data_IF_018454510861
#
_entry.id   IF_018454510861
#
_cell.length_a   1.000
_cell.length_b   1.000
_cell.length_c   1.000
_cell.angle_alpha   90.00
_cell.angle_beta   90.00
_cell.angle_gamma   90.00
#
_symmetry.space_group_name_H-M   'P 1'
#
loop_
_entity.id
_entity.type
_entity.pdbx_description
1 polymer ?
#
# COMPACT_ATOMS: atom_id res chain seq x y z
N UNK A 1 53.28 0.25 -33.66
CA UNK A 1 52.89 -1.13 -33.30
C UNK A 1 52.99 -0.71 -31.42
N UNK A 2 51.91 -0.54 -30.75
CA UNK A 2 51.79 -1.04 -29.57
C UNK A 2 53.01 -0.15 -28.61
N UNK A 3 52.13 1.09 -28.52
CA UNK A 3 52.27 1.98 -26.63
C UNK A 3 51.44 0.58 -25.47
N UNK A 4 52.22 -0.37 -25.00
CA UNK A 4 51.94 -0.73 -23.90
C UNK A 4 51.77 0.25 -22.26
N UNK A 5 50.64 0.18 -22.83
CA UNK A 5 49.66 1.27 -21.65
C UNK A 5 49.42 -0.07 -20.53
N UNK A 6 50.47 -0.18 -19.70
CA UNK A 6 50.25 -1.01 -18.27
C UNK A 6 49.30 0.16 -17.19
N UNK A 7 47.65 0.46 -17.40
CA UNK A 7 47.26 1.62 -16.88
C UNK A 7 46.35 0.52 -16.14
N UNK A 8 46.90 0.06 -15.10
CA UNK A 8 46.22 -1.21 -14.38
C UNK A 8 45.09 -0.53 -13.79
N UNK A 9 43.61 -0.72 -14.29
CA UNK A 9 42.29 -0.33 -13.51
C UNK A 9 41.91 -0.42 -12.54
N UNK A 10 42.64 -1.63 -11.63
CA UNK A 10 42.36 -2.14 -10.26
C UNK A 10 42.90 -1.43 -9.16
N UNK A 11 44.49 -0.34 -9.43
CA UNK A 11 44.99 0.48 -8.65
C UNK A 11 44.09 1.45 -8.82
N UNK A 12 43.04 2.00 -9.70
CA UNK A 12 41.90 3.44 -9.43
C UNK A 12 40.76 2.58 -8.89
N UNK A 13 40.52 1.57 -8.76
CA UNK A 13 39.11 1.29 -8.43
C UNK A 13 39.32 0.91 -7.01
N UNK A 14 40.95 0.92 -6.32
CA UNK A 14 41.13 0.47 -5.02
C UNK A 14 41.12 1.84 -3.99
N UNK A 15 41.50 2.94 -4.88
CA UNK A 15 41.90 4.51 -4.32
C UNK A 15 40.32 4.77 -4.12
N UNK A 16 39.68 4.47 -5.07
CA UNK A 16 38.25 5.28 -5.31
C UNK A 16 37.41 4.75 -4.06
N UNK A 17 37.67 3.40 -4.14
CA UNK A 17 36.70 2.67 -2.84
C UNK A 17 36.84 3.10 -1.72
N UNK A 18 37.95 3.59 -1.01
CA UNK A 18 38.30 4.26 0.03
C UNK A 18 37.81 5.50 0.45
N UNK A 19 37.44 6.53 -0.32
CA UNK A 19 37.17 7.50 -0.26
C UNK A 19 35.34 7.73 -0.17
N UNK A 20 35.01 6.80 -0.16
CA UNK A 20 32.99 6.51 -0.38
C UNK A 20 32.49 6.26 1.49
N UNK A 21 33.74 6.09 1.86
CA UNK A 21 33.02 5.14 3.44
C UNK A 21 33.30 6.40 4.52
N UNK A 22 33.33 7.57 4.33
CA UNK A 22 34.35 8.13 5.43
C UNK A 22 32.41 9.27 5.38
N UNK A 23 31.39 9.41 5.68
CA UNK A 23 30.36 10.14 5.62
C UNK A 23 28.87 9.51 6.44
N UNK A 24 29.27 9.38 7.75
CA UNK A 24 28.62 8.65 8.87
C UNK A 24 28.77 9.73 9.98
N UNK A 25 27.92 10.63 9.83
CA UNK A 25 27.58 11.48 11.10
C UNK A 25 26.49 11.04 12.01
N UNK A 26 26.22 10.58 13.58
CA UNK A 26 25.13 10.37 14.18
C UNK A 26 25.17 11.62 15.30
N UNK A 27 24.49 12.54 15.28
CA UNK A 27 23.73 13.46 16.21
C UNK A 27 22.97 13.23 17.45
N UNK A 28 23.71 13.15 18.58
CA UNK A 28 22.88 12.72 20.25
C UNK A 28 21.16 13.33 20.16
N UNK A 29 20.60 12.58 21.33
CA UNK A 29 19.64 12.40 21.68
C UNK A 29 19.18 13.44 22.14
N UNK A 30 17.63 14.41 22.15
CA UNK A 30 17.19 14.79 22.98
C UNK A 30 15.72 15.17 23.29
N UNK A 31 15.56 14.29 24.96
CA UNK A 31 14.84 14.06 25.34
C UNK A 31 14.59 15.27 26.37
N UNK A 32 13.42 15.97 26.18
CA UNK A 32 12.82 15.61 27.56
C UNK A 32 11.19 15.63 27.45
N UNK A 33 10.57 14.78 28.32
CA UNK A 33 9.56 14.73 29.53
C UNK A 33 8.02 15.66 28.99
N UNK A 34 7.14 14.96 28.75
CA UNK A 34 5.99 15.04 29.17
C UNK A 34 4.95 14.15 29.64
N UNK A 35 4.56 13.84 30.96
CA UNK A 35 3.71 13.16 31.48
C UNK A 35 2.89 12.92 31.18
N UNK A 36 1.70 11.80 31.33
CA UNK A 36 0.88 10.98 30.91
C UNK A 36 -0.66 11.74 31.32
N UNK A 37 -1.47 11.95 30.93
CA UNK A 37 -3.11 12.60 30.91
C UNK A 37 -4.01 11.53 30.75
N UNK A 38 -4.43 10.53 31.39
CA UNK A 38 -5.44 9.46 31.50
C UNK A 38 -6.33 10.75 30.72
N UNK A 39 -6.97 10.51 29.51
CA UNK A 39 -8.28 10.78 28.99
C UNK A 39 -9.25 9.50 29.46
N UNK A 40 -10.22 9.82 30.68
CA UNK A 40 -11.08 8.91 30.46
C UNK A 40 -11.89 8.24 29.11
N UNK A 41 -12.63 7.65 29.19
CA UNK A 41 -13.13 7.00 28.14
C UNK A 41 -14.90 7.81 28.23
N UNK A 42 -14.89 8.43 27.36
CA UNK A 42 -16.51 9.33 27.06
C UNK A 42 -16.98 8.41 26.26
N UNK A 43 -17.47 6.95 26.85
CA UNK A 43 -18.92 7.00 26.40
C UNK A 43 -20.18 7.48 26.44
N UNK A 44 -20.64 6.79 25.36
CA UNK A 44 -22.18 7.94 24.84
C UNK A 44 -22.26 9.08 23.87
N UNK A 45 -22.46 8.15 22.44
CA UNK A 45 -23.53 8.81 21.84
C UNK A 45 -23.96 7.87 20.83
N UNK A 46 -25.09 6.36 20.99
CA UNK A 46 -25.40 5.64 20.45
C UNK A 46 -25.99 7.24 19.04
N UNK A 47 -25.46 6.99 17.84
CA UNK A 47 -26.47 7.28 17.28
C UNK A 47 -27.09 6.26 16.71
N UNK A 48 -28.44 6.35 16.68
CA UNK A 48 -28.95 5.07 16.39
C UNK A 48 -29.16 6.06 14.59
N UNK A 49 -28.44 5.33 13.72
CA UNK A 49 -28.34 5.62 12.45
C UNK A 49 -29.79 5.44 11.85
N UNK A 50 -30.38 5.43 12.15
CA UNK A 50 -31.68 5.13 10.86
C UNK A 50 -31.61 5.25 9.62
N UNK A 51 -32.01 4.01 8.65
CA UNK A 51 -31.26 4.40 7.51
C UNK A 51 -31.90 5.42 6.52
N UNK A 52 -31.40 6.31 6.49
CA UNK A 52 -31.21 7.07 5.28
C UNK A 52 -31.00 6.15 4.08
N UNK A 53 -32.22 5.95 3.19
CA UNK A 53 -31.69 5.23 1.57
C UNK A 53 -30.57 6.14 1.43
N UNK A 54 -29.44 5.62 1.15
CA UNK A 54 -28.65 6.08 0.61
C UNK A 54 -28.48 5.14 -0.73
N UNK A 55 -28.09 6.08 -2.08
CA UNK A 55 -28.39 5.36 -2.95
C UNK A 55 -26.56 4.32 -2.82
N UNK A 56 -26.86 3.40 -3.43
CA UNK A 56 -25.95 2.20 -3.21
C UNK A 56 -24.46 2.54 -3.81
N UNK A 57 -23.84 2.33 -3.37
CA UNK A 57 -22.35 2.86 -4.19
C UNK A 57 -21.99 0.98 -4.94
N UNK A 58 -21.29 1.83 -6.12
CA UNK A 58 -21.05 0.85 -6.92
C UNK A 58 -19.54 0.70 -6.84
N UNK A 59 -18.82 -0.97 -6.78
CA UNK A 59 -17.78 -0.94 -6.08
C UNK A 59 -17.12 -1.90 -6.68
N UNK A 60 -16.20 -1.77 -7.89
CA UNK A 60 -15.58 -3.01 -8.36
C UNK A 60 -14.53 -3.34 -7.53
N UNK A 61 -14.26 -4.67 -7.44
CA UNK A 61 -13.19 -5.25 -6.42
C UNK A 61 -12.29 -6.24 -7.29
N UNK A 62 -11.13 -6.48 -7.01
CA UNK A 62 -10.42 -7.40 -7.43
C UNK A 62 -10.25 -8.73 -6.51
N UNK A 63 -10.74 -9.66 -7.63
CA UNK A 63 -10.57 -10.92 -7.09
C UNK A 63 -9.21 -11.90 -7.87
N UNK A 64 -8.48 -12.83 -7.05
CA UNK A 64 -7.53 -13.74 -7.90
C UNK A 64 -8.31 -15.35 -7.46
N UNK A 65 -7.81 -16.19 -7.99
CA UNK A 65 -8.25 -17.28 -8.07
C UNK A 65 -6.97 -17.88 -6.87
N UNK A 66 -7.15 -17.67 -5.85
CA UNK A 66 -6.50 -17.77 -4.65
C UNK A 66 -6.92 -17.99 -3.51
N UNK A 67 -7.25 -18.68 -2.58
CA UNK A 67 -8.72 -19.19 -1.24
C UNK A 67 -9.15 -17.94 -0.72
N UNK A 68 -7.75 -16.88 -0.29
CA UNK A 68 -7.90 -16.16 0.33
C UNK A 68 -8.49 -14.98 -0.47
N UNK A 69 -9.32 -15.00 -1.60
CA UNK A 69 -10.31 -13.99 -1.76
C UNK A 69 -11.94 -14.88 -1.27
N UNK A 70 -11.85 -15.81 -1.08
CA UNK A 70 -13.07 -16.34 -0.85
C UNK A 70 -13.89 -15.54 0.10
N UNK A 71 -13.49 -14.96 1.12
CA UNK A 71 -14.43 -14.33 1.84
C UNK A 71 -15.10 -13.21 1.31
N UNK A 72 -14.75 -12.59 -0.02
CA UNK A 72 -15.56 -11.66 -0.84
C UNK A 72 -16.80 -12.63 -1.47
N UNK A 73 -16.44 -14.13 -1.63
CA UNK A 73 -17.66 -14.40 -2.64
C UNK A 73 -18.70 -15.16 -1.36
N UNK A 74 -18.13 -15.11 -0.44
CA UNK A 74 -19.26 -15.56 1.08
C UNK A 74 -20.06 -13.94 1.32
N UNK A 75 -19.19 -12.92 1.30
CA UNK A 75 -19.55 -11.70 2.08
C UNK A 75 -20.81 -11.09 0.26
N UNK A 76 -20.66 -11.88 -0.85
CA UNK A 76 -21.50 -11.06 -1.22
C UNK A 76 -22.91 -11.84 -1.82
N UNK A 77 -22.47 -13.45 -1.34
CA UNK A 77 -23.56 -14.57 -1.53
C UNK A 77 -24.67 -14.11 -0.37
N UNK A 78 -24.27 -13.93 0.95
CA UNK A 78 -24.58 -13.60 2.23
C UNK A 78 -25.29 -12.43 2.37
N UNK A 79 -24.81 -11.28 0.84
CA UNK A 79 -25.34 -10.15 1.18
C UNK A 79 -24.93 -9.32 1.93
N UNK A 80 -24.09 -9.27 2.51
CA UNK A 80 -23.15 -8.15 3.58
C UNK A 80 -22.73 -6.84 3.64
N UNK A 81 -22.17 -7.23 1.92
CA UNK A 81 -22.15 -5.89 1.13
C UNK A 81 -23.21 -4.84 0.75
N UNK A 82 -24.88 -5.73 -0.13
CA UNK A 82 -25.61 -4.72 0.09
C UNK A 82 -26.48 -4.35 1.36
N UNK A 83 -25.93 -4.97 2.38
CA UNK A 83 -26.86 -4.71 4.09
C UNK A 83 -25.99 -3.00 4.37
N UNK A 84 -24.60 -2.58 3.93
CA UNK A 84 -23.79 -2.06 3.94
C UNK A 84 -24.06 -0.54 2.99
N UNK A 85 -24.93 -0.78 1.86
CA UNK A 85 -25.57 -0.03 0.79
C UNK A 85 -24.34 -0.11 -0.18
N UNK A 86 -23.40 -1.55 -0.53
CA UNK A 86 -22.26 -1.74 -1.43
C UNK A 86 -23.16 -2.75 -2.51
N UNK A 87 -23.03 -1.92 -4.02
CA UNK A 87 -23.13 -3.01 -5.26
C UNK A 87 -21.86 -3.25 -5.11
N UNK A 88 -21.40 -4.36 -5.10
CA UNK A 88 -20.07 -5.10 -5.40
C UNK A 88 -19.84 -5.40 -6.44
N UNK A 89 -19.16 -5.74 -7.67
CA UNK A 89 -18.91 -6.50 -8.60
C UNK A 89 -17.13 -6.75 -8.92
N UNK A 90 -17.31 -8.04 -8.24
CA UNK A 90 -16.27 -9.03 -8.24
C UNK A 90 -15.44 -9.16 -9.66
N UNK A 91 -14.42 -8.61 -9.67
CA UNK A 91 -13.30 -8.48 -11.20
C UNK A 91 -12.15 -9.65 -10.66
N UNK A 92 -12.44 -10.75 -11.56
CA UNK A 92 -11.75 -11.85 -11.58
C UNK A 92 -10.48 -11.43 -12.49
N UNK A 93 -9.34 -11.71 -12.20
CA UNK A 93 -8.32 -11.35 -12.66
C UNK A 93 -7.15 -12.40 -12.47
N UNK A 94 -6.15 -12.76 -13.73
CA UNK A 94 -5.41 -13.90 -13.24
C UNK A 94 -3.79 -13.48 -12.90
N UNK A 95 -3.65 -12.78 -13.44
CA UNK A 95 -2.07 -12.08 -12.95
C UNK A 95 -2.31 -10.69 -12.26
N UNK A 96 -1.22 -11.00 -10.97
CA UNK A 96 -1.66 -9.87 -9.96
C UNK A 96 -0.70 -8.43 -10.49
N UNK A 97 0.49 -8.44 -11.65
CA UNK A 97 1.06 -7.23 -12.01
C UNK A 97 0.07 -6.49 -13.14
N UNK A 98 -1.23 -7.06 -13.14
CA UNK A 98 -2.12 -6.54 -13.94
C UNK A 98 -3.19 -5.31 -13.18
N UNK A 99 -2.99 -5.49 -11.91
CA UNK A 99 -3.75 -4.73 -10.94
C UNK A 99 -3.80 -3.48 -11.27
N UNK A 100 -2.05 -3.00 -10.52
CA UNK A 100 -1.77 -1.84 -10.44
C UNK A 100 -1.86 -0.78 -11.42
N UNK A 101 -1.91 -1.04 -13.11
CA UNK A 101 -2.47 -0.68 -14.03
C UNK A 101 -3.79 -0.25 -14.02
N UNK A 102 -4.78 -1.44 -13.26
CA UNK A 102 -6.49 -1.55 -13.59
C UNK A 102 -6.61 -0.79 -12.46
N UNK A 103 -6.18 -0.41 -11.28
CA UNK A 103 -6.72 0.69 -10.47
C UNK A 103 -6.37 1.68 -10.80
N UNK A 104 -4.78 1.89 -11.39
CA UNK A 104 -4.42 3.27 -12.06
C UNK A 104 -5.27 4.29 -12.52
N UNK A 105 -6.04 3.04 -13.75
CA UNK A 105 -7.18 3.59 -14.96
C UNK A 105 -8.32 3.69 -14.45
N UNK A 106 -8.65 3.50 -13.51
CA UNK A 106 -10.22 3.02 -12.53
C UNK A 106 -10.87 2.13 -13.01
N UNK A 107 -10.00 1.11 -13.80
CA UNK A 107 -11.18 -0.33 -14.43
C UNK A 107 -11.45 -0.84 -12.92
N UNK A 108 -10.92 -0.94 -12.02
CA UNK A 108 -11.32 -1.06 -10.58
C UNK A 108 -11.06 -0.36 -9.46
N UNK A 109 -11.79 -0.50 -8.45
CA UNK A 109 -12.03 0.81 -7.40
C UNK A 109 -11.28 0.07 -6.13
N UNK A 110 -10.58 -1.03 -6.35
CA UNK A 110 -10.51 -2.20 -4.81
C UNK A 110 -9.43 -3.33 -5.12
N UNK A 111 -8.20 -3.17 -4.91
CA UNK A 111 -7.98 -4.18 -4.75
C UNK A 111 -6.96 -4.63 -3.11
N UNK A 112 -7.06 -6.30 -2.82
CA UNK A 112 -6.86 -6.44 -1.52
C UNK A 112 -5.37 -7.45 -2.22
N UNK A 113 -4.34 -7.14 -2.41
CA UNK A 113 -3.24 -8.13 -2.44
C UNK A 113 -1.94 -7.14 -3.38
N UNK A 114 -1.66 -5.91 -2.80
CA UNK A 114 -0.88 -5.25 -3.89
C UNK A 114 -0.30 -4.45 -3.52
N UNK A 115 0.93 -4.71 -2.42
CA UNK A 115 2.11 -4.12 -1.42
C UNK A 115 3.23 -4.78 -2.26
N UNK A 116 3.51 -3.39 -3.11
CA UNK A 116 4.69 -4.04 -4.53
C UNK A 116 5.64 -2.73 -4.28
N UNK A 117 6.91 -2.47 -4.51
CA UNK A 117 7.53 -1.31 -4.19
C UNK A 117 7.28 -0.33 -5.89
N UNK A 118 6.47 -1.17 -6.99
CA UNK A 118 5.79 -0.07 -7.82
C UNK A 118 4.97 0.55 -7.28
N UNK A 119 4.13 0.14 -6.52
CA UNK A 119 2.44 0.46 -5.81
C UNK A 119 3.00 1.81 -4.94
N UNK A 120 4.02 1.52 -4.01
CA UNK A 120 4.60 2.71 -3.27
C UNK A 120 5.40 3.77 -4.01
N UNK A 121 6.04 3.13 -5.13
CA UNK A 121 6.46 4.21 -6.11
C UNK A 121 5.41 5.10 -6.68
N UNK A 122 4.56 4.52 -6.80
CA UNK A 122 3.43 5.20 -7.75
C UNK A 122 2.49 6.18 -7.16
N UNK A 123 2.59 5.85 -5.51
CA UNK A 123 2.22 6.43 -4.53
C UNK A 123 3.22 8.10 -4.03
N UNK A 124 4.25 7.50 -4.16
CA UNK A 124 5.53 8.49 -3.80
C UNK A 124 5.89 9.73 -5.17
N UNK A 125 4.90 9.55 -6.27
CA UNK A 125 4.82 10.55 -7.28
C UNK A 125 3.97 10.67 -7.37
N UNK A 126 2.42 10.88 -6.40
CA UNK A 126 1.32 11.71 -6.21
C UNK A 126 0.10 10.47 -6.94
N UNK A 127 0.64 9.26 -7.29
CA UNK A 127 -0.66 8.73 -7.93
C UNK A 127 -2.25 8.61 -6.86
N UNK A 128 -2.87 8.80 -7.88
CA UNK A 128 -4.14 8.47 -7.14
C UNK A 128 -4.93 7.19 -6.29
N UNK A 129 -4.05 6.24 -5.73
CA UNK A 129 -4.21 5.59 -5.30
C UNK A 129 -3.86 5.32 -3.30
N UNK A 130 -4.37 4.79 -2.54
CA UNK A 130 -3.88 4.86 -1.49
C UNK A 130 -4.39 3.08 -0.52
N UNK A 131 -3.53 3.62 0.56
CA UNK A 131 -3.98 2.22 0.86
C UNK A 131 -4.66 2.14 2.48
N UNK A 132 -5.68 1.66 2.30
CA UNK A 132 -6.62 1.77 3.65
C UNK A 132 -6.61 0.80 4.30
N UNK A 133 -6.33 -0.52 4.20
CA UNK A 133 -6.52 -1.94 5.14
C UNK A 133 -6.16 -2.87 4.32
N UNK A 134 -5.41 -3.95 5.26
CA UNK A 134 -4.66 -5.00 5.12
C UNK A 134 -6.14 -6.10 4.81
N UNK A 135 -5.71 -7.36 3.95
CA UNK A 135 -6.89 -8.50 3.75
C UNK A 135 -6.83 -9.24 5.05
N UNK A 136 -7.23 -9.12 6.70
CA UNK A 136 -6.98 -9.87 7.33
C UNK A 136 -5.66 -10.11 8.37
#
# INVERSE_FOLDING_TARGET
MKFSNYFNPIFIILILSTLLFAACAPAAPSAPTSDPETAKPAEAANVENAPASREAVKVKVVTLPFITFAPYYIALEEGYFAEQGLEVELVNMTRQEEILPALASGQVDVSSGLLSAAMLNTIGRGGNIMITSDKG
#
